data_IF_677827964449
#
_entry.id   IF_677827964449
#
_cell.length_a   1.000
_cell.length_b   1.000
_cell.length_c   1.000
_cell.angle_alpha   90.00
_cell.angle_beta   90.00
_cell.angle_gamma   90.00
#
_symmetry.space_group_name_H-M   'P 1'
#
loop_
_entity.id
_entity.type
_entity.pdbx_description
1 polymer ?
#
# COMPACT_ATOMS: atom_id res chain seq x y z
N UNK A 1 -1.30 -12.14 12.75
CA UNK A 1 -0.38 -12.49 14.09
C UNK A 1 0.82 -11.31 13.60
N UNK A 2 1.72 -11.77 12.72
CA UNK A 2 3.20 -11.16 12.15
C UNK A 2 2.63 -9.81 12.24
N UNK A 3 2.35 -8.81 11.52
CA UNK A 3 2.12 -7.64 11.46
C UNK A 3 1.87 -6.65 12.78
N UNK A 4 0.76 -7.62 13.36
CA UNK A 4 0.38 -6.98 15.03
C UNK A 4 1.60 -7.18 16.03
N UNK A 5 2.10 -8.37 15.54
CA UNK A 5 3.43 -8.33 16.97
C UNK A 5 4.98 -7.88 16.99
N UNK A 6 5.11 -8.04 15.62
CA UNK A 6 6.57 -7.45 14.87
C UNK A 6 7.06 -6.08 15.79
N UNK A 7 6.02 -4.97 15.70
CA UNK A 7 6.58 -4.02 16.02
C UNK A 7 6.72 -4.04 17.73
N UNK A 8 5.73 -4.92 18.41
CA UNK A 8 6.13 -4.59 19.95
C UNK A 8 7.39 -5.63 20.23
N UNK A 9 8.26 -6.55 19.24
CA UNK A 9 9.48 -6.76 19.35
C UNK A 9 10.77 -5.91 19.75
N UNK A 10 10.75 -4.37 19.29
CA UNK A 10 11.23 -3.30 20.01
C UNK A 10 11.26 -3.11 21.41
N UNK A 11 10.38 -3.58 21.91
CA UNK A 11 10.94 -4.03 23.89
C UNK A 11 11.31 -5.12 24.37
N UNK A 12 12.10 -5.78 23.24
CA UNK A 12 12.74 -6.90 23.37
C UNK A 12 14.42 -6.29 24.34
N UNK A 13 14.55 -5.85 23.97
CA UNK A 13 15.76 -4.85 24.14
C UNK A 13 15.88 -4.78 25.63
N UNK A 14 15.07 -4.36 26.38
CA UNK A 14 14.33 -3.97 28.11
C UNK A 14 15.23 -5.26 28.50
N UNK A 15 15.17 -6.71 28.00
CA UNK A 15 15.56 -7.62 28.64
C UNK A 15 17.19 -7.77 28.69
N UNK A 16 18.04 -6.72 27.81
CA UNK A 16 19.68 -7.13 28.39
C UNK A 16 19.67 -6.25 28.47
N UNK A 17 21.27 -6.84 29.44
CA UNK A 17 22.13 -6.39 30.21
C UNK A 17 22.58 -4.82 29.71
N UNK A 18 22.09 -3.45 30.78
CA UNK A 18 22.87 -2.50 30.66
C UNK A 18 24.36 -2.11 30.77
N UNK A 19 25.05 -3.17 30.92
CA UNK A 19 26.45 -3.00 31.42
C UNK A 19 27.54 -3.91 31.07
N UNK A 20 26.89 -4.57 29.81
CA UNK A 20 27.71 -5.68 28.40
C UNK A 20 27.91 -4.77 27.35
N UNK A 21 28.90 -4.71 26.63
CA UNK A 21 28.95 -4.62 25.25
C UNK A 21 29.39 -6.30 24.47
N UNK A 22 29.31 -7.07 24.87
CA UNK A 22 29.20 -8.72 24.46
C UNK A 22 27.59 -8.86 24.48
N UNK A 23 27.84 -9.47 23.04
CA UNK A 23 26.07 -10.17 23.13
C UNK A 23 26.48 -12.35 22.75
N UNK A 24 26.44 -12.98 23.92
CA UNK A 24 26.63 -14.33 23.85
C UNK A 24 25.05 -14.83 22.90
N UNK A 25 25.80 -15.06 21.59
CA UNK A 25 24.32 -15.32 20.45
C UNK A 25 24.80 -17.42 19.59
N UNK A 26 24.42 -18.20 20.43
CA UNK A 26 24.69 -19.57 19.91
C UNK A 26 26.23 -19.79 20.28
N UNK A 27 26.47 -19.62 21.22
CA UNK A 27 28.29 -20.05 21.48
C UNK A 27 29.56 -19.02 20.39
N UNK A 28 28.88 -18.15 20.45
CA UNK A 28 29.76 -16.77 19.54
C UNK A 28 29.68 -15.47 20.61
N UNK A 29 30.55 -15.37 20.44
CA UNK A 29 30.97 -13.73 21.42
C UNK A 29 30.69 -12.79 20.39
N UNK A 30 29.63 -11.71 20.31
CA UNK A 30 29.64 -10.38 19.78
C UNK A 30 30.00 -9.02 20.33
N UNK A 31 31.11 -8.31 19.85
CA UNK A 31 31.48 -7.22 20.71
C UNK A 31 30.77 -6.02 19.64
N UNK A 32 30.14 -4.77 20.03
CA UNK A 32 29.90 -3.66 19.81
C UNK A 32 30.20 -2.78 20.69
N UNK A 33 30.50 -1.29 19.48
CA UNK A 33 30.74 0.14 20.35
C UNK A 33 29.70 0.65 20.86
N UNK A 34 28.80 0.38 20.98
CA UNK A 34 27.32 0.82 21.21
C UNK A 34 27.71 0.62 23.19
N UNK A 35 26.81 2.01 23.42
CA UNK A 35 27.00 2.07 25.06
C UNK A 35 26.52 0.64 25.73
N UNK A 36 25.42 0.10 25.61
CA UNK A 36 25.25 -1.44 25.79
C UNK A 36 24.54 -2.27 25.13
N UNK A 37 24.22 -3.41 25.43
CA UNK A 37 23.53 -4.33 24.93
C UNK A 37 22.15 -4.16 24.63
N UNK A 38 21.31 -3.52 25.53
CA UNK A 38 19.86 -2.94 24.84
C UNK A 38 19.89 -1.83 24.16
N UNK A 39 21.03 -0.83 23.95
CA UNK A 39 20.86 0.38 22.79
C UNK A 39 21.46 -0.56 21.72
N UNK A 40 22.02 -1.71 21.32
CA UNK A 40 22.24 -2.22 20.18
C UNK A 40 21.37 -2.64 20.01
N UNK A 41 20.74 -3.73 20.74
CA UNK A 41 19.31 -4.36 20.53
C UNK A 41 18.41 -3.61 19.90
N UNK A 42 18.27 -2.07 20.37
CA UNK A 42 17.26 -1.46 19.91
C UNK A 42 17.87 -0.57 19.15
N UNK A 43 18.68 -0.41 18.60
CA UNK A 43 19.46 0.06 17.00
C UNK A 43 18.78 -0.76 16.06
N UNK A 44 19.03 -2.11 16.26
CA UNK A 44 19.32 -3.44 15.04
C UNK A 44 17.25 -3.38 15.13
N UNK A 45 16.78 -3.59 16.48
CA UNK A 45 14.98 -3.63 15.84
C UNK A 45 14.46 -2.70 15.21
N UNK A 46 14.52 -1.25 15.79
CA UNK A 46 14.53 -0.02 15.28
C UNK A 46 14.69 -0.22 13.43
N UNK A 47 15.74 -1.15 12.77
CA UNK A 47 15.74 -0.84 11.79
C UNK A 47 15.30 -1.98 10.91
N UNK A 48 15.46 -3.51 11.71
CA UNK A 48 14.58 -4.82 11.36
C UNK A 48 12.97 -4.81 11.29
N UNK A 49 12.42 -4.05 12.37
CA UNK A 49 10.68 -3.81 12.08
C UNK A 49 10.38 -3.48 10.68
N UNK A 50 10.75 -2.16 10.71
CA UNK A 50 10.64 -1.39 9.04
C UNK A 50 10.64 -2.38 8.51
N UNK A 51 11.97 -3.05 7.56
CA UNK A 51 12.41 -4.00 6.98
C UNK A 51 11.49 -5.00 6.52
N UNK A 52 10.95 -5.46 7.94
CA UNK A 52 10.06 -6.88 7.66
C UNK A 52 8.57 -6.61 7.05
N UNK A 53 8.33 -5.17 7.79
CA UNK A 53 6.57 -4.73 7.74
C UNK A 53 6.85 -4.04 5.76
N UNK A 54 8.14 -3.89 5.79
CA UNK A 54 8.07 -3.15 4.28
C UNK A 54 7.93 -4.63 3.47
N UNK A 55 8.44 -5.46 3.56
CA UNK A 55 8.43 -6.51 3.11
C UNK A 55 7.02 -7.70 2.74
N UNK A 56 6.49 -7.43 3.69
CA UNK A 56 5.08 -7.69 3.49
C UNK A 56 3.73 -6.81 3.15
N UNK A 57 4.02 -5.51 3.19
CA UNK A 57 3.90 -4.56 2.47
C UNK A 57 4.01 -4.54 1.04
N UNK A 58 5.17 -4.89 0.61
CA UNK A 58 5.34 -5.11 -0.76
C UNK A 58 4.88 -6.07 -1.77
N UNK A 59 4.67 -7.32 -1.24
CA UNK A 59 4.25 -8.41 -1.29
C UNK A 59 2.62 -8.47 -1.40
N UNK A 60 2.15 -7.93 -0.47
CA UNK A 60 0.66 -7.80 -0.32
C UNK A 60 0.20 -6.61 -1.46
N UNK A 61 1.00 -5.68 -2.16
CA UNK A 61 0.11 -4.52 -2.51
C UNK A 61 0.35 -4.93 -3.97
N UNK A 62 -0.86 -4.89 -4.76
CA UNK A 62 -0.76 -5.03 -6.18
C UNK A 62 -1.27 -3.94 -7.02
N UNK A 63 -0.69 -2.88 -6.64
CA UNK A 63 -0.14 -1.51 -7.70
C UNK A 63 0.92 -1.66 -8.40
N UNK A 64 1.26 -0.95 -9.07
CA UNK A 64 2.81 -0.65 -9.95
C UNK A 64 3.59 0.31 -8.64
N UNK A 65 2.97 1.01 -8.61
CA UNK A 65 3.98 1.77 -7.48
C UNK A 65 4.53 1.50 -6.56
N UNK A 66 4.06 0.36 -6.20
CA UNK A 66 5.08 -0.66 -4.86
C UNK A 66 6.45 -0.40 -4.93
N UNK A 67 7.12 -0.92 -6.16
CA UNK A 67 8.16 -0.66 -6.68
C UNK A 67 8.84 0.57 -6.10
N UNK A 68 8.18 1.42 -5.75
CA UNK A 68 9.17 2.65 -5.05
C UNK A 68 9.22 2.27 -3.33
N UNK A 69 8.31 1.09 -3.12
CA UNK A 69 8.95 0.41 -1.84
C UNK A 69 10.07 -0.40 -1.52
N UNK A 70 10.56 -0.45 -2.53
CA UNK A 70 12.00 -0.95 -2.81
C UNK A 70 13.14 -0.18 -2.60
N UNK A 71 13.24 1.14 -2.90
CA UNK A 71 13.87 1.84 -2.58
C UNK A 71 14.08 2.24 -0.80
N UNK A 72 12.84 1.78 -0.29
CA UNK A 72 12.51 2.30 1.21
C UNK A 72 13.40 0.80 1.99
N UNK A 73 12.92 0.07 0.92
CA UNK A 73 13.83 -1.49 1.50
C UNK A 73 15.30 -1.33 1.92
N UNK A 74 16.12 -0.53 0.57
CA UNK A 74 17.31 -1.06 0.38
C UNK A 74 17.96 0.06 1.59
N UNK A 75 17.44 1.23 1.52
CA UNK A 75 17.22 2.47 3.08
C UNK A 75 17.59 1.18 3.87
N UNK A 76 16.68 0.40 4.65
CA UNK A 76 16.73 -0.03 5.78
C UNK A 76 17.52 -1.20 5.89
N UNK A 77 17.77 -1.77 4.91
CA UNK A 77 18.84 -3.13 4.65
C UNK A 77 20.03 -2.33 4.75
N UNK A 78 20.87 -1.07 3.95
CA UNK A 78 21.79 -0.62 4.26
C UNK A 78 22.33 0.26 5.76
N UNK A 79 20.93 0.22 5.92
CA UNK A 79 20.92 0.97 8.03
C UNK A 79 21.29 -0.31 8.48
N UNK A 80 20.93 -1.56 8.27
CA UNK A 80 21.49 -3.10 9.64
C UNK A 80 22.50 -2.94 8.70
N UNK A 81 22.88 -3.19 8.10
CA UNK A 81 24.78 -3.68 6.94
C UNK A 81 25.39 -2.38 7.81
N UNK A 82 24.98 -1.28 8.44
CA UNK A 82 26.01 -0.17 8.80
C UNK A 82 26.13 -0.96 10.54
N UNK A 83 25.02 -1.09 10.96
CA UNK A 83 25.18 -1.45 12.37
C UNK A 83 25.87 -3.06 12.32
N UNK A 84 25.71 -3.57 12.03
CA UNK A 84 26.19 -4.67 12.32
C UNK A 84 27.79 -5.16 11.67
N UNK A 85 28.30 -4.47 10.35
CA UNK A 85 29.56 -4.32 9.89
C UNK A 85 30.25 -3.03 9.87
N UNK A 86 30.08 -1.74 10.63
CA UNK A 86 30.64 -0.90 11.11
C UNK A 86 32.37 -1.41 12.07
N UNK A 87 32.43 -2.74 12.27
CA UNK A 87 33.27 -3.53 13.61
C UNK A 87 34.20 -3.71 12.42
N UNK A 88 34.13 -4.33 11.52
CA UNK A 88 35.20 -4.32 10.55
C UNK A 88 35.91 -3.85 9.68
N UNK A 89 36.61 -3.27 9.71
CA UNK A 89 37.84 -2.72 9.00
C UNK A 89 38.02 -3.30 7.48
N UNK A 90 38.03 -4.68 6.86
CA UNK A 90 38.49 -5.05 6.14
C UNK A 90 36.87 -5.04 5.06
N UNK A 91 35.97 -5.04 6.00
CA UNK A 91 34.52 -4.64 5.34
C UNK A 91 33.73 -3.36 5.19
N UNK A 92 34.34 -2.01 5.73
CA UNK A 92 34.38 -0.81 5.79
C UNK A 92 34.60 -0.18 4.51
N UNK A 93 35.74 -0.37 3.90
CA UNK A 93 36.21 -0.46 2.58
C UNK A 93 35.24 -1.08 1.14
N UNK A 94 34.58 -2.11 1.86
CA UNK A 94 33.89 -2.87 0.55
C UNK A 94 32.18 -2.89 0.66
N UNK A 95 31.81 -2.07 2.07
CA UNK A 95 31.00 -2.24 2.68
C UNK A 95 29.58 -1.97 1.68
N UNK A 96 30.24 -1.03 0.50
CA UNK A 96 28.72 -0.35 -0.53
C UNK A 96 28.94 -1.40 -1.52
N UNK A 97 29.79 -2.04 -2.10
CA UNK A 97 30.00 -3.19 -2.72
C UNK A 97 28.67 -4.43 -1.92
N UNK A 98 29.27 -4.85 -0.98
CA UNK A 98 28.62 -5.61 -0.01
C UNK A 98 27.04 -5.91 -0.17
N UNK A 99 26.43 -4.22 0.71
CA UNK A 99 25.47 -4.13 0.51
C UNK A 99 24.73 -3.55 -0.89
N UNK A 100 25.58 -3.90 -2.39
CA UNK A 100 24.62 -3.23 -3.47
C UNK A 100 24.44 -5.01 -4.08
N UNK A 101 25.34 -5.77 -3.40
CA UNK A 101 24.72 -7.64 -3.59
C UNK A 101 23.75 -7.94 -2.89
N UNK A 102 23.70 -7.61 -1.29
CA UNK A 102 22.78 -8.13 -0.54
C UNK A 102 21.13 -7.42 -1.12
N UNK A 103 21.31 -6.61 -2.04
CA UNK A 103 20.20 -5.55 -1.99
C UNK A 103 19.61 -6.08 -3.60
N UNK A 104 20.62 -6.27 -4.38
CA UNK A 104 20.29 -6.97 -5.60
C UNK A 104 19.61 -8.79 -5.37
N UNK A 105 20.20 -9.36 -4.47
CA UNK A 105 20.04 -10.80 -3.99
C UNK A 105 18.16 -10.98 -3.55
N UNK A 106 18.22 -9.91 -2.75
CA UNK A 106 17.08 -9.40 -1.81
C UNK A 106 16.05 -9.24 -2.41
N UNK A 107 15.93 -7.98 -3.22
CA UNK A 107 15.11 -7.84 -4.55
C UNK A 107 14.27 -8.54 -5.55
N UNK A 108 15.85 -9.29 -6.01
CA UNK A 108 15.99 -10.28 -7.01
C UNK A 108 14.64 -11.42 -6.25
N UNK A 109 15.14 -12.09 -5.47
CA UNK A 109 14.31 -13.13 -4.39
C UNK A 109 12.68 -12.30 -4.38
N UNK A 110 12.74 -11.10 -3.57
CA UNK A 110 11.20 -10.91 -3.51
C UNK A 110 10.52 -10.58 -4.73
N UNK A 111 10.92 -10.42 -5.81
CA UNK A 111 10.42 -10.56 -7.34
C UNK A 111 9.99 -11.91 -7.75
N UNK A 112 11.03 -12.69 -7.27
CA UNK A 112 10.60 -14.22 -7.79
C UNK A 112 9.76 -14.58 -6.87
N UNK A 113 9.26 -14.39 -5.53
CA UNK A 113 8.29 -14.69 -4.50
C UNK A 113 7.24 -14.47 -4.72
N UNK A 114 6.81 -13.33 -5.22
CA UNK A 114 5.90 -12.05 -5.63
C UNK A 114 5.12 -12.98 -6.89
N UNK A 115 5.89 -13.25 -8.01
CA UNK A 115 5.67 -13.92 -9.11
C UNK A 115 4.86 -14.76 -9.06
N UNK A 116 5.39 -16.16 -7.95
CA UNK A 116 4.95 -17.75 -7.59
C UNK A 116 3.82 -17.48 -7.17
N UNK A 117 3.57 -16.23 -5.78
CA UNK A 117 2.89 -16.28 -5.01
C UNK A 117 1.47 -15.80 -5.69
N UNK A 118 0.75 -14.36 -6.57
CA UNK A 118 0.33 -14.28 -7.62
C UNK A 118 -0.34 -15.34 -8.46
N UNK A 119 0.53 -16.56 -8.56
CA UNK A 119 0.31 -17.62 -9.36
C UNK A 119 -0.23 -18.75 -8.97
N UNK A 120 -0.65 -18.68 -7.41
CA UNK A 120 -0.78 -19.59 -6.36
C UNK A 120 -2.12 -19.31 -6.02
N UNK A 121 -2.15 -18.14 -5.59
CA UNK A 121 -3.43 -17.47 -5.36
C UNK A 121 -4.55 -17.44 -6.46
N UNK A 122 -3.80 -17.15 -7.65
CA UNK A 122 -5.19 -17.34 -8.69
C UNK A 122 -5.44 -18.68 -9.21
N UNK A 123 -4.65 -19.61 -9.09
CA UNK A 123 -5.06 -21.51 -8.83
C UNK A 123 -6.12 -21.60 -7.86
N UNK A 124 -6.01 -21.13 -6.93
CA UNK A 124 -7.30 -21.64 -5.71
C UNK A 124 -8.30 -21.00 -6.07
N UNK A 125 -8.71 -19.68 -6.53
CA UNK A 125 -9.79 -18.73 -7.10
C UNK A 125 -11.27 -19.11 -7.93
N UNK A 126 -10.07 -20.04 -8.96
CA UNK A 126 -11.04 -21.06 -9.99
C UNK A 126 -11.78 -21.93 -9.57
N UNK A 127 -11.04 -22.96 -8.67
CA UNK A 127 -11.83 -23.83 -7.42
C UNK A 127 -12.95 -23.55 -6.92
N UNK A 128 -12.73 -22.34 -6.04
CA UNK A 128 -13.94 -21.51 -5.68
C UNK A 128 -15.44 -21.23 -6.14
N UNK A 129 -14.88 -20.95 -7.77
CA UNK A 129 -15.98 -20.42 -8.22
C UNK A 129 -17.46 -21.16 -8.68
N UNK A 130 -17.33 -22.61 -8.15
CA UNK A 130 -18.18 -23.55 -7.71
C UNK A 130 -19.02 -23.67 -7.07
N UNK A 131 -19.27 -22.56 -6.36
CA UNK A 131 -20.17 -22.55 -4.71
C UNK A 131 -21.31 -21.73 -5.00
N UNK A 132 -21.95 -22.61 -4.70
CA UNK A 132 -23.88 -22.26 -5.10
C UNK A 132 -24.21 -20.48 -4.98
N UNK A 133 -24.96 -20.27 -5.72
CA UNK A 133 -25.71 -18.82 -5.54
C UNK A 133 -25.50 -18.12 -7.16
N UNK A 134 -24.59 -18.57 -8.14
CA UNK A 134 -23.75 -18.02 -9.36
C UNK A 134 -24.80 -18.42 -10.35
N UNK A 135 -25.23 -19.82 -10.32
CA UNK A 135 -25.99 -20.40 -11.20
C UNK A 135 -27.37 -19.83 -11.49
N UNK A 136 -27.87 -19.44 -10.31
CA UNK A 136 -29.42 -19.02 -10.21
C UNK A 136 -29.16 -17.21 -10.87
N UNK A 137 -28.13 -16.37 -10.37
CA UNK A 137 -27.94 -15.44 -10.90
C UNK A 137 -27.73 -14.73 -12.98
N UNK A 138 -26.74 -15.73 -12.91
CA UNK A 138 -26.14 -15.06 -14.57
C UNK A 138 -26.66 -17.09 -15.43
N UNK A 139 -27.40 -17.52 -15.72
CA UNK A 139 -27.37 -18.92 -16.04
C UNK A 139 -26.95 -18.82 -17.78
N UNK A 140 -26.84 -17.72 -18.52
CA UNK A 140 -26.09 -18.10 -19.63
C UNK A 140 -24.57 -18.16 -19.52
N UNK A 141 -23.89 -17.55 -18.43
CA UNK A 141 -22.27 -17.01 -17.94
C UNK A 141 -21.92 -18.60 -17.86
N UNK A 142 -23.09 -18.97 -16.88
CA UNK A 142 -22.72 -20.11 -16.27
C UNK A 142 -22.76 -21.36 -17.23
N UNK A 143 -23.44 -21.63 -18.24
CA UNK A 143 -23.69 -22.30 -19.34
C UNK A 143 -22.10 -22.30 -20.26
N UNK A 144 -21.28 -20.90 -20.15
CA UNK A 144 -20.14 -20.95 -21.36
C UNK A 144 -19.21 -21.01 -19.98
N UNK A 145 -19.47 -21.21 -18.94
CA UNK A 145 -18.32 -21.40 -18.10
C UNK A 145 -17.66 -23.15 -17.88
N UNK A 146 -19.00 -23.51 -17.90
CA UNK A 146 -19.25 -24.83 -17.61
C UNK A 146 -18.65 -25.66 -18.41
N UNK A 147 -18.88 -25.47 -20.13
CA UNK A 147 -18.53 -25.66 -21.11
C UNK A 147 -17.13 -25.63 -21.20
N UNK A 148 -16.63 -24.55 -21.10
CA UNK A 148 -15.20 -24.10 -21.05
C UNK A 148 -14.53 -25.25 -19.94
N UNK A 149 -14.87 -25.24 -18.74
CA UNK A 149 -14.27 -25.45 -17.80
C UNK A 149 -14.33 -27.60 -17.86
N UNK A 150 -15.76 -28.12 -18.61
CA UNK A 150 -15.33 -29.20 -18.79
C UNK A 150 -14.44 -29.58 -19.56
N UNK A 151 -14.17 -28.67 -20.87
CA UNK A 151 -13.17 -28.96 -21.67
C UNK A 151 -11.25 -28.96 -21.18
N UNK A 152 -11.38 -27.89 -20.17
CA UNK A 152 -9.63 -28.03 -19.63
C UNK A 152 -10.33 -28.93 -18.45
N UNK A 153 -10.64 -29.75 -18.09
CA UNK A 153 -11.04 -31.11 -16.98
C UNK A 153 -10.76 -32.13 -17.94
N UNK A 154 -11.31 -32.06 -19.17
CA UNK A 154 -10.42 -33.08 -20.17
C UNK A 154 -9.10 -33.09 -20.86
N UNK A 155 -8.65 -31.47 -21.22
CA UNK A 155 -7.82 -30.70 -21.08
C UNK A 155 -6.47 -31.52 -20.36
N UNK A 156 -6.71 -31.05 -19.22
CA UNK A 156 -6.27 -31.17 -17.58
C UNK A 156 -4.92 -32.72 -17.53
N UNK A 157 -5.80 -33.59 -18.79
CA UNK A 157 -4.76 -34.90 -18.63
C UNK A 157 -4.02 -35.07 -20.10
N UNK A 158 -4.00 -34.28 -20.98
CA UNK A 158 -3.12 -33.53 -22.12
C UNK A 158 -2.32 -32.60 -22.30
N UNK A 159 -2.78 -31.87 -22.03
CA UNK A 159 -1.81 -30.40 -21.82
C UNK A 159 -0.79 -30.32 -20.60
N UNK A 160 0.58 -29.84 -20.97
CA UNK A 160 1.81 -29.38 -20.33
C UNK A 160 0.88 -28.45 -19.19
N UNK A 161 1.15 -28.27 -18.29
CA UNK A 161 0.49 -27.67 -17.11
C UNK A 161 0.84 -26.04 -16.99
N UNK A 162 1.96 -25.78 -17.62
CA UNK A 162 2.12 -24.36 -17.73
C UNK A 162 0.94 -23.94 -19.39
N UNK A 163 0.71 -24.22 -20.04
CA UNK A 163 -0.54 -23.79 -21.25
C UNK A 163 -1.69 -24.08 -20.50
N UNK A 164 -2.30 -24.96 -19.95
CA UNK A 164 -3.34 -25.16 -18.64
C UNK A 164 -3.39 -23.94 -18.25
N UNK A 165 -2.14 -23.81 -16.98
CA UNK A 165 -2.81 -22.43 -16.65
C UNK A 165 -3.01 -21.30 -17.59
N UNK A 166 -2.28 -20.58 -18.55
CA UNK A 166 -2.63 -20.17 -19.31
C UNK A 166 -3.89 -19.61 -19.45
N UNK A 167 -4.26 -20.85 -20.43
CA UNK A 167 -5.70 -21.15 -20.87
C UNK A 167 -6.84 -20.39 -19.70
N UNK A 168 -6.89 -20.97 -18.38
CA UNK A 168 -7.11 -20.77 -17.04
C UNK A 168 -7.17 -19.24 -16.61
N UNK A 169 -6.35 -18.80 -17.42
CA UNK A 169 -5.54 -17.21 -16.80
C UNK A 169 -6.66 -16.17 -17.96
N UNK A 170 -6.87 -16.86 -19.22
CA UNK A 170 -7.21 -16.05 -20.03
C UNK A 170 -9.34 -16.36 -19.99
N UNK A 171 -9.31 -17.59 -19.50
CA UNK A 171 -10.69 -17.41 -19.11
C UNK A 171 -11.08 -16.91 -17.52
N UNK A 172 -10.13 -16.98 -16.61
CA UNK A 172 -10.43 -16.23 -15.25
C UNK A 172 -10.41 -14.21 -15.61
N UNK A 173 -9.61 -14.45 -16.79
CA UNK A 173 -10.21 -12.54 -17.15
C UNK A 173 -10.94 -12.51 -17.59
N UNK A 174 -11.26 -13.10 -18.79
CA UNK A 174 -12.76 -12.97 -19.79
C UNK A 174 -14.04 -12.91 -18.20
N UNK A 175 -13.89 -14.09 -17.62
CA UNK A 175 -14.88 -14.10 -16.55
C UNK A 175 -14.73 -12.80 -15.61
N UNK A 176 -13.96 -12.37 -15.17
CA UNK A 176 -13.75 -11.31 -14.13
C UNK A 176 -14.40 -9.80 -14.96
N UNK A 177 -13.54 -9.98 -16.59
CA UNK A 177 -14.17 -8.62 -16.88
C UNK A 177 -15.62 -8.98 -17.67
N UNK A 178 -15.93 -10.07 -17.69
CA UNK A 178 -17.49 -9.78 -18.18
C UNK A 178 -18.16 -9.71 -16.53
N UNK A 179 -17.91 -10.13 -15.80
CA UNK A 179 -18.91 -9.74 -14.30
C UNK A 179 -18.82 -8.23 -13.71
N UNK A 180 -17.31 -8.29 -14.19
CA UNK A 180 -17.46 -6.43 -13.66
C UNK A 180 -18.27 -5.62 -14.39
N UNK A 181 -17.95 -6.04 -15.95
CA UNK A 181 -18.88 -5.46 -16.95
C UNK A 181 -19.95 -6.10 -17.86
N UNK A 182 -21.20 -6.45 -17.49
CA UNK A 182 -21.74 -7.00 -18.15
C UNK A 182 -22.18 -6.96 -19.60
N UNK A 183 -21.77 -6.28 -20.15
CA UNK A 183 -21.50 -5.85 -22.04
C UNK A 183 -20.31 -4.53 -22.35
N UNK A 184 -19.18 -5.02 -22.23
CA UNK A 184 -18.31 -3.74 -23.23
C UNK A 184 -17.32 -4.56 -23.45
N UNK A 185 -16.92 -4.85 -24.77
CA UNK A 185 -15.75 -5.35 -25.35
C UNK A 185 -14.46 -4.01 -25.45
N UNK A 186 -13.56 -4.06 -25.34
CA UNK A 186 -11.79 -3.37 -25.47
C UNK A 186 -11.56 -2.17 -24.35
N UNK A 187 -10.64 -2.97 -23.95
CA UNK A 187 -9.52 -2.28 -23.36
C UNK A 187 -9.50 -0.40 -23.89
N UNK A 188 -10.19 0.28 -22.49
CA UNK A 188 -9.45 1.71 -22.73
C UNK A 188 -8.34 1.65 -21.40
N UNK A 189 -7.75 2.56 -21.84
CA UNK A 189 -6.63 3.05 -20.80
C UNK A 189 -7.11 3.50 -19.43
N UNK A 190 -7.45 3.07 -18.69
CA UNK A 190 -7.87 3.12 -17.19
C UNK A 190 -7.16 4.89 -16.67
N UNK A 191 -8.19 6.17 -16.65
CA UNK A 191 -7.44 7.41 -15.99
C UNK A 191 -7.13 6.66 -14.48
N UNK A 192 -5.89 6.19 -14.11
CA UNK A 192 -5.52 6.07 -12.92
C UNK A 192 -4.45 6.79 -12.64
N UNK A 193 -4.05 7.71 -13.50
CA UNK A 193 -2.19 8.16 -13.33
C UNK A 193 -2.28 9.41 -11.72
N UNK A 194 -3.12 10.07 -11.57
CA UNK A 194 -2.98 11.06 -10.49
C UNK A 194 -2.89 10.60 -9.20
N UNK A 195 -3.74 9.85 -8.94
CA UNK A 195 -3.66 8.75 -7.61
C UNK A 195 -2.43 8.14 -7.05
N UNK A 196 -2.06 7.25 -7.95
CA UNK A 196 -0.72 6.48 -7.91
C UNK A 196 0.44 7.63 -8.53
N UNK A 197 0.68 8.79 -9.09
CA UNK A 197 1.46 9.55 -9.11
C UNK A 197 1.88 10.09 -7.19
N UNK A 198 0.97 10.06 -6.75
CA UNK A 198 0.42 11.11 -5.28
C UNK A 198 1.46 10.16 -4.22
N UNK A 199 1.06 8.56 -4.62
CA UNK A 199 1.74 7.62 -3.45
C UNK A 199 3.19 7.58 -4.14
N UNK A 200 3.34 7.92 -5.42
CA UNK A 200 4.94 7.59 -5.48
C UNK A 200 5.44 8.79 -4.89
N UNK A 201 4.81 10.10 -5.13
CA UNK A 201 5.34 11.23 -4.15
C UNK A 201 5.63 11.39 -2.81
N UNK A 202 4.93 10.48 -2.41
CA UNK A 202 4.59 10.34 -0.89
C UNK A 202 6.07 9.36 -0.50
N UNK A 203 6.01 8.44 -1.09
CA UNK A 203 7.31 7.16 -0.89
C UNK A 203 8.47 8.28 -0.94
N UNK A 204 8.77 8.49 -2.41
CA UNK A 204 9.71 9.33 -2.57
C UNK A 204 10.37 10.35 -1.59
N UNK A 205 9.08 10.93 -0.96
CA UNK A 205 9.14 12.12 -0.28
C UNK A 205 9.39 11.65 1.54
N UNK A 206 9.18 10.08 1.61
CA UNK A 206 9.71 9.49 2.88
C UNK A 206 10.74 9.01 2.73
N UNK A 207 11.74 8.83 1.40
CA UNK A 207 12.76 8.43 2.01
C UNK A 207 14.14 9.44 1.86
N UNK A 208 13.53 10.80 1.16
CA UNK A 208 13.72 12.12 1.38
C UNK A 208 14.00 12.71 2.64
N UNK A 209 12.65 12.41 3.63
CA UNK A 209 12.80 12.35 4.99
C UNK A 209 13.59 11.58 5.97
N UNK A 210 14.16 10.26 5.74
CA UNK A 210 14.82 9.79 6.44
C UNK A 210 16.35 9.92 6.05
N UNK A 211 16.75 10.75 4.79
CA UNK A 211 17.81 11.72 4.78
C UNK A 211 17.78 12.86 5.43
N UNK A 212 16.76 13.79 5.49
CA UNK A 212 16.90 15.07 5.94
C UNK A 212 17.71 14.97 7.03
N UNK A 213 18.07 14.34 8.09
CA UNK A 213 19.03 14.94 9.09
C UNK A 213 20.24 14.31 9.33
N UNK A 214 20.78 14.65 7.79
CA UNK A 214 22.51 14.93 7.10
C UNK A 214 22.18 15.89 7.22
N UNK A 215 21.32 16.75 6.95
CA UNK A 215 21.45 18.88 6.67
C UNK A 215 21.52 19.40 7.89
N UNK A 216 21.77 18.73 9.60
CA UNK A 216 21.56 19.12 10.74
C UNK A 216 23.16 19.31 10.82
N UNK A 217 24.10 19.95 11.38
CA UNK A 217 25.30 20.10 12.24
C UNK A 217 25.19 18.74 13.51
N UNK A 218 26.57 18.23 13.68
CA UNK A 218 26.27 17.25 14.39
C UNK A 218 26.75 18.08 15.76
N UNK A 219 26.92 17.44 17.13
CA UNK A 219 26.80 18.06 18.69
C UNK A 219 26.67 19.38 18.58
N UNK A 220 25.16 19.85 18.05
CA UNK A 220 24.45 21.35 18.85
C UNK A 220 23.64 20.98 19.61
N UNK A 221 23.15 21.96 20.76
CA UNK A 221 22.66 21.78 21.45
C UNK A 221 20.99 22.63 21.10
N UNK A 222 21.43 23.62 20.02
CA UNK A 222 19.82 24.79 19.64
C UNK A 222 20.47 24.76 17.75
N UNK A 223 19.35 24.37 16.91
CA UNK A 223 19.45 24.67 15.71
C UNK A 223 18.28 25.22 15.10
N UNK A 224 18.30 26.72 14.66
CA UNK A 224 17.33 27.16 14.25
C UNK A 224 17.15 27.03 12.93
N UNK A 225 16.04 26.63 12.73
CA UNK A 225 14.86 26.05 11.58
C UNK A 225 14.39 26.48 11.46
N UNK A 226 14.27 27.93 9.96
CA UNK A 226 13.59 29.12 9.80
C UNK A 226 13.31 29.72 11.08
N UNK A 227 11.99 29.79 11.26
CA UNK A 227 11.20 30.91 12.71
C UNK A 227 11.16 29.87 13.68
N UNK A 228 11.35 28.22 13.93
CA UNK A 228 11.21 27.78 14.69
C UNK A 228 13.10 27.31 15.39
N UNK A 229 13.57 27.24 17.34
CA UNK A 229 14.56 26.60 17.62
C UNK A 229 14.18 25.61 18.02
N UNK A 230 14.96 24.64 17.19
CA UNK A 230 15.05 22.86 17.93
C UNK A 230 15.88 22.92 18.85
N UNK A 231 15.43 22.27 19.64
CA UNK A 231 16.33 21.96 21.17
C UNK A 231 16.04 20.45 20.61
N UNK A 232 17.55 19.58 21.64
CA UNK A 232 17.76 18.22 21.45
C UNK A 232 16.45 17.40 22.53
N UNK A 233 15.37 18.19 22.79
CA UNK A 233 14.14 17.66 23.96
C UNK A 233 14.74 16.36 24.90
N UNK A 234 16.17 16.41 25.52
CA UNK A 234 16.43 15.11 26.25
C UNK A 234 17.82 13.95 25.62
N UNK A 235 17.48 14.68 24.44
CA UNK A 235 18.68 13.88 23.35
C UNK A 235 20.04 14.21 23.76
N UNK A 236 21.22 13.16 23.37
CA UNK A 236 22.54 13.68 23.18
C UNK A 236 22.41 15.44 22.59
N UNK A 237 22.39 15.41 21.59
CA UNK A 237 22.71 16.32 20.26
C UNK A 237 21.12 16.25 19.62
N UNK A 238 21.27 17.81 18.86
CA UNK A 238 19.64 18.36 18.20
C UNK A 238 19.40 17.42 17.06
N UNK A 239 20.86 17.14 16.54
CA UNK A 239 20.81 16.03 15.27
C UNK A 239 20.42 14.29 15.58
N UNK A 240 20.90 13.46 16.71
CA UNK A 240 19.87 12.33 17.58
C UNK A 240 18.89 12.56 17.52
N UNK A 241 18.47 13.83 18.33
CA UNK A 241 16.60 14.05 18.01
C UNK A 241 16.25 13.98 16.82
N UNK A 242 16.81 14.50 16.35
CA UNK A 242 16.20 14.58 14.61
C UNK A 242 16.03 13.67 13.83
N UNK A 243 17.17 12.69 13.82
CA UNK A 243 17.35 11.97 13.30
C UNK A 243 16.38 10.67 14.16
N UNK A 244 16.27 10.44 14.69
CA UNK A 244 14.70 9.69 15.66
C UNK A 244 13.89 9.92 15.35
N UNK A 245 13.27 11.55 15.30
CA UNK A 245 11.83 11.69 14.92
C UNK A 245 11.53 11.32 13.53
N UNK A 246 12.74 11.60 12.42
CA UNK A 246 13.27 10.92 10.70
C UNK A 246 12.82 9.43 10.56
N UNK A 247 13.44 8.55 11.38
CA UNK A 247 13.23 7.02 11.34
C UNK A 247 11.88 7.23 11.79
N UNK A 248 11.24 7.33 13.15
CA UNK A 248 9.69 7.17 13.50
C UNK A 248 8.93 7.87 11.83
N UNK A 249 8.82 9.00 11.80
CA UNK A 249 8.18 9.61 10.93
C UNK A 249 8.34 8.47 9.31
N UNK A 250 9.40 8.21 8.83
CA UNK A 250 9.73 7.29 7.82
C UNK A 250 9.42 6.31 8.15
N UNK A 251 8.99 5.49 9.20
CA UNK A 251 8.25 4.34 9.29
C UNK A 251 6.75 4.72 9.28
N UNK A 252 6.42 5.76 10.04
CA UNK A 252 5.03 5.90 10.31
C UNK A 252 4.12 6.50 9.15
N UNK A 253 4.57 7.14 8.05
CA UNK A 253 4.26 8.01 6.65
C UNK A 253 3.70 6.58 5.95
N UNK A 254 4.80 5.60 5.38
CA UNK A 254 4.26 4.08 5.01
C UNK A 254 3.23 3.46 5.16
N UNK A 255 3.27 3.43 7.10
CA UNK A 255 2.20 2.27 7.49
C UNK A 255 0.77 2.91 7.16
N UNK A 256 0.80 4.55 7.19
CA UNK A 256 -0.27 5.14 6.83
C UNK A 256 -0.65 5.50 5.69
N UNK A 257 0.15 5.14 4.37
CA UNK A 257 -0.16 4.90 3.21
C UNK A 257 -0.47 3.33 2.75
N UNK A 258 0.09 2.68 3.66
CA UNK A 258 -0.65 0.61 3.61
C UNK A 258 -1.77 0.93 3.87
N UNK A 259 -2.25 1.61 5.16
CA UNK A 259 -3.63 1.63 5.85
C UNK A 259 -4.57 2.22 5.15
N UNK A 260 -4.51 2.71 4.66
CA UNK A 260 -5.09 3.99 3.76
C UNK A 260 -5.37 3.00 2.13
N UNK A 261 -4.49 2.33 1.19
CA UNK A 261 -4.65 1.71 0.22
C UNK A 261 -4.60 0.63 0.13
N UNK A 262 -4.57 -0.35 1.92
CA UNK A 262 -5.17 -1.52 1.56
C UNK A 262 -6.95 -1.86 1.63
N UNK A 263 -7.54 -3.05 0.68
CA UNK A 263 -8.52 -3.08 0.71
C UNK A 263 -9.49 -4.06 1.41
N UNK A 264 -8.44 -4.65 2.01
CA UNK A 264 -8.72 -5.73 2.80
C UNK A 264 -8.68 -5.45 4.49
N UNK A 265 -9.31 -6.86 4.68
CA UNK A 265 -9.97 -6.85 6.54
C UNK A 265 -8.61 -7.03 7.01
N UNK A 266 -7.88 -7.61 6.54
CA UNK A 266 -6.20 -7.17 7.72
C UNK A 266 -6.02 -5.68 7.40
N UNK A 267 -5.75 -4.69 6.88
CA UNK A 267 -5.44 -3.51 6.90
C UNK A 267 -5.70 -3.03 8.60
N UNK A 268 -6.39 -3.51 9.69
CA UNK A 268 -6.68 -3.15 11.05
C UNK A 268 -5.51 -4.35 11.61
N UNK A 269 -5.24 -4.43 10.99
CA UNK A 269 -3.53 -4.91 11.88
C UNK A 269 -2.77 -4.41 11.43
N UNK A 270 -2.46 -3.29 10.29
CA UNK A 270 -1.75 -2.34 10.46
C UNK A 270 -1.68 -1.41 11.30
N UNK A 271 -3.28 -0.55 11.69
CA UNK A 271 -3.38 0.15 12.90
C UNK A 271 -2.56 -0.61 14.25
N UNK A 272 -1.86 -1.35 14.48
CA UNK A 272 -1.12 -1.23 15.51
C UNK A 272 0.29 -1.21 15.74
N UNK A 273 1.09 -0.85 14.11
CA UNK A 273 2.68 -0.39 13.98
C UNK A 273 2.51 0.66 13.88
N UNK A 274 0.94 1.54 13.40
CA UNK A 274 0.71 2.82 12.83
C UNK A 274 0.30 3.31 15.24
N UNK A 275 -0.22 2.90 16.01
CA UNK A 275 -0.51 3.25 16.86
C UNK A 275 0.79 3.15 17.99
N UNK A 276 1.78 2.31 17.61
CA UNK A 276 2.99 1.76 18.73
C UNK A 276 3.59 3.20 18.20
N UNK A 277 3.99 3.20 16.81
CA UNK A 277 5.20 4.34 16.70
C UNK A 277 4.70 5.66 16.58
N UNK A 278 3.37 6.06 16.68
CA UNK A 278 2.94 7.11 17.30
C UNK A 278 3.00 7.22 18.64
N UNK A 279 2.91 6.44 19.56
CA UNK A 279 2.75 6.40 20.67
C UNK A 279 5.18 6.89 21.03
N UNK A 280 5.55 6.21 20.34
CA UNK A 280 6.86 6.26 20.80
C UNK A 280 7.45 7.70 20.15
N UNK A 281 6.63 8.08 19.11
CA UNK A 281 7.00 9.63 18.89
C UNK A 281 6.68 10.90 19.79
N UNK A 282 5.07 10.29 20.75
CA UNK A 282 5.18 11.29 21.57
C UNK A 282 5.92 11.38 22.94
N UNK A 283 6.37 9.84 23.10
CA UNK A 283 7.01 10.16 24.08
C UNK A 283 8.58 10.31 23.91
N UNK A 284 8.78 10.50 22.95
CA UNK A 284 10.11 11.33 22.39
C UNK A 284 10.38 12.73 21.91
N UNK A 285 8.91 13.25 21.80
CA UNK A 285 8.90 15.06 21.65
C UNK A 285 9.09 15.43 23.23
N UNK A 286 8.34 14.41 23.87
CA UNK A 286 7.80 14.57 25.64
C UNK A 286 9.12 15.27 25.91
N UNK A 287 8.77 16.49 27.12
CA UNK A 287 10.37 16.64 27.79
C UNK A 287 10.13 15.78 28.98
N UNK A 288 11.62 15.78 29.33
CA UNK A 288 12.65 14.90 29.94
C UNK A 288 11.66 14.57 31.76
N UNK A 289 10.81 16.04 32.11
CA UNK A 289 10.29 15.44 33.45
C UNK A 289 8.79 15.10 33.20
N UNK A 290 8.45 14.63 32.14
CA UNK A 290 7.03 14.28 31.60
C UNK A 290 7.38 12.98 31.30
N UNK A 291 8.29 12.56 30.37
CA UNK A 291 8.75 11.39 29.75
C UNK A 291 8.37 9.93 30.59
N UNK A 292 9.42 10.67 32.15
CA UNK A 292 9.38 9.72 32.90
C UNK A 292 7.75 9.01 33.45
N UNK A 293 6.76 10.09 33.39
CA UNK A 293 4.95 9.91 33.57
C UNK A 293 4.10 10.03 32.21
N UNK A 294 4.82 9.71 31.06
CA UNK A 294 3.52 8.89 29.87
C UNK A 294 3.33 7.94 30.27
N UNK A 295 2.74 7.23 31.21
CA UNK A 295 1.80 6.19 31.09
C UNK A 295 1.02 5.85 29.62
N UNK A 296 0.51 4.77 29.02
CA UNK A 296 0.07 4.46 27.87
C UNK A 296 -1.02 4.98 28.30
N UNK A 297 -1.69 4.59 29.26
CA UNK A 297 -3.50 5.44 29.86
C UNK A 297 -3.33 6.81 29.19
N UNK A 298 -2.28 7.82 29.81
CA UNK A 298 -2.17 9.41 29.61
C UNK A 298 -2.47 9.75 28.41
N UNK A 299 -1.24 8.60 27.36
CA UNK A 299 -1.51 8.96 25.58
C UNK A 299 -3.03 8.46 24.54
N UNK A 300 -3.29 7.43 25.80
CA UNK A 300 -4.47 7.08 24.81
C UNK A 300 -5.37 7.72 24.10
N UNK A 301 -6.19 8.74 24.85
CA UNK A 301 -7.08 10.04 24.19
C UNK A 301 -6.51 10.46 23.10
N UNK A 302 -5.12 10.97 22.55
CA UNK A 302 -4.61 11.22 21.92
C UNK A 302 -4.53 9.95 20.44
N UNK A 303 -4.04 8.56 21.35
CA UNK A 303 -4.00 7.18 20.54
C UNK A 303 -5.28 7.52 19.46
N UNK A 304 -6.20 7.44 20.61
CA UNK A 304 -7.46 7.14 19.99
C UNK A 304 -7.95 7.77 18.89
N UNK A 305 -7.90 9.03 19.36
CA UNK A 305 -7.52 10.53 18.62
C UNK A 305 -7.13 10.64 16.62
N UNK A 306 -6.33 9.96 16.74
CA UNK A 306 -5.72 9.29 15.42
C UNK A 306 -6.15 8.09 14.65
N UNK A 307 -6.87 7.24 15.81
CA UNK A 307 -6.71 6.05 15.08
C UNK A 307 -8.09 6.54 14.53
N UNK A 308 -9.34 7.34 15.53
CA UNK A 308 -10.26 7.78 14.61
C UNK A 308 -10.29 8.45 13.12
N UNK A 309 -9.37 9.32 13.63
CA UNK A 309 -9.24 10.34 12.52
C UNK A 309 -8.89 9.61 11.21
N UNK A 310 -7.71 8.59 11.22
CA UNK A 310 -7.28 7.39 10.22
C UNK A 310 -8.27 6.61 10.17
N UNK A 311 -9.35 5.94 10.50
CA UNK A 311 -10.72 5.55 10.02
C UNK A 311 -11.40 6.10 9.30
N UNK A 312 -11.41 7.78 9.59
CA UNK A 312 -12.17 8.60 9.32
C UNK A 312 -11.83 8.86 7.61
N UNK A 313 -10.38 9.15 7.50
CA UNK A 313 -10.00 8.80 5.76
C UNK A 313 -9.96 8.15 5.38
N UNK A 314 -9.87 6.89 5.84
CA UNK A 314 -9.84 5.54 5.12
C UNK A 314 -11.44 5.55 4.36
N UNK A 315 -12.13 5.65 5.38
CA UNK A 315 -13.57 5.88 4.93
C UNK A 315 -14.03 6.75 3.96
N UNK A 316 -13.21 7.82 4.45
CA UNK A 316 -13.35 9.25 2.59
C UNK A 316 -12.81 8.33 1.76
N UNK A 317 -11.71 8.22 1.71
CA UNK A 317 -11.17 7.83 0.59
C UNK A 317 -11.22 6.87 -0.22
N UNK A 318 -11.89 5.82 1.00
CA UNK A 318 -12.87 4.29 -0.33
C UNK A 318 -14.23 5.31 -0.44
N UNK A 319 -14.99 6.21 -0.27
CA UNK A 319 -16.14 6.87 -0.57
C UNK A 319 -15.80 7.53 -2.05
N UNK A 320 -15.16 7.92 -2.29
CA UNK A 320 -14.30 8.85 -3.27
C UNK A 320 -14.39 7.40 -3.93
N UNK A 321 -13.18 6.72 -4.11
CA UNK A 321 -13.03 6.06 -5.56
C UNK A 321 -14.09 5.19 -5.74
N UNK A 322 -15.12 4.77 -4.98
CA UNK A 322 -16.09 4.17 -5.27
C UNK A 322 -17.20 5.14 -5.83
N UNK A 323 -17.06 6.27 -5.52
CA UNK A 323 -18.20 7.45 -6.64
C UNK A 323 -17.51 7.82 -7.91
N UNK A 324 -16.35 7.52 -8.38
CA UNK A 324 -15.09 7.69 -9.25
C UNK A 324 -15.34 6.51 -10.27
N UNK A 325 -15.16 5.17 -9.38
CA UNK A 325 -16.16 3.88 -10.13
C UNK A 325 -17.18 4.13 -10.86
N UNK A 326 -18.08 4.42 -9.91
CA UNK A 326 -19.58 4.67 -10.39
C UNK A 326 -19.47 5.41 -11.75
N UNK A 327 -19.03 6.91 -11.93
CA UNK A 327 -19.14 7.88 -12.86
C UNK A 327 -18.06 7.22 -14.15
N UNK A 328 -17.26 6.64 -13.87
CA UNK A 328 -16.20 6.24 -14.98
C UNK A 328 -17.09 5.31 -16.12
N UNK A 329 -17.80 4.00 -15.09
CA UNK A 329 -18.82 3.17 -15.58
C UNK A 329 -19.99 3.65 -16.32
N UNK A 330 -20.48 4.92 -15.98
CA UNK A 330 -21.90 5.39 -16.13
C UNK A 330 -21.24 6.58 -17.85
N UNK A 331 -20.58 6.64 -17.49
CA UNK A 331 -19.69 7.44 -18.60
C UNK A 331 -19.49 6.74 -20.03
N UNK A 332 -18.84 5.93 -19.67
CA UNK A 332 -18.08 4.43 -20.44
C UNK A 332 -20.05 3.84 -21.57
N UNK A 333 -19.94 3.25 -20.76
CA UNK A 333 -21.75 2.92 -20.76
C UNK A 333 -22.76 4.00 -22.05
N UNK A 334 -23.10 5.54 -21.56
CA UNK A 334 -23.46 6.12 -22.29
C UNK A 334 -22.73 6.33 -23.84
N UNK A 335 -21.25 6.26 -23.78
CA UNK A 335 -20.53 7.01 -24.59
C UNK A 335 -20.18 5.61 -25.49
N UNK A 336 -20.46 4.17 -24.95
CA UNK A 336 -20.62 3.11 -26.03
C UNK A 336 -22.05 3.29 -26.74
N UNK A 337 -23.28 2.96 -25.99
CA UNK A 337 -25.01 3.72 -26.18
C UNK A 337 -25.08 4.77 -27.12
N UNK A 338 -24.44 5.91 -27.19
CA UNK A 338 -24.18 6.75 -28.11
C UNK A 338 -23.67 6.22 -29.70
N UNK A 339 -22.23 5.65 -29.63
CA UNK A 339 -21.72 5.10 -30.44
C UNK A 339 -22.80 4.16 -31.53
N UNK A 340 -23.35 3.14 -30.83
CA UNK A 340 -24.75 2.22 -31.67
C UNK A 340 -25.62 2.85 -32.12
N UNK A 341 -25.69 3.76 -31.32
CA UNK A 341 -27.40 5.20 -32.02
C UNK A 341 -27.27 5.37 -33.02
N UNK A 342 -25.88 6.09 -33.71
CA UNK A 342 -26.07 6.32 -34.57
C UNK A 342 -26.16 7.65 -35.08
N UNK A 343 -25.80 8.66 -36.03
CA UNK A 343 -25.77 9.96 -35.86
C UNK A 343 -27.24 10.83 -36.43
N UNK A 344 -28.18 9.84 -37.39
CA UNK A 344 -29.32 10.31 -37.89
C UNK A 344 -30.39 10.84 -37.06
N UNK A 345 -30.59 11.38 -36.13
CA UNK A 345 -31.61 11.33 -35.14
C UNK A 345 -31.03 13.08 -34.82
N UNK A 346 -31.74 14.15 -34.29
CA UNK A 346 -31.64 15.59 -34.22
C UNK A 346 -31.63 15.37 -32.62
N UNK A 347 -32.55 14.27 -32.10
CA UNK A 347 -32.41 14.42 -30.18
C UNK A 347 -31.44 13.06 -30.02
N UNK A 348 -30.14 12.88 -30.97
CA UNK A 348 -29.06 12.03 -30.87
C UNK A 348 -28.20 13.27 -30.60
N UNK A 349 -28.07 14.55 -30.98
CA UNK A 349 -27.21 15.83 -30.76
C UNK A 349 -27.92 16.11 -29.73
N UNK A 350 -29.20 16.56 -29.20
CA UNK A 350 -29.33 16.56 -28.18
C UNK A 350 -28.77 15.91 -26.79
N UNK A 351 -28.62 14.86 -26.62
CA UNK A 351 -28.31 13.50 -25.25
C UNK A 351 -26.68 13.71 -25.63
N UNK A 352 -26.57 13.89 -26.75
CA UNK A 352 -24.71 14.08 -26.47
C UNK A 352 -24.02 15.44 -26.10
N UNK A 353 -25.05 16.37 -26.40
CA UNK A 353 -24.57 17.80 -26.23
C UNK A 353 -24.77 18.24 -24.12
N UNK A 354 -26.15 17.35 -24.19
CA UNK A 354 -26.36 17.15 -22.75
C UNK A 354 -25.42 16.48 -21.62
N UNK A 355 -24.36 15.13 -22.42
CA UNK A 355 -23.79 14.46 -21.65
C UNK A 355 -22.18 15.40 -21.89
N UNK A 356 -22.29 15.73 -22.97
CA UNK A 356 -20.74 16.81 -23.04
C UNK A 356 -20.93 18.41 -21.73
N UNK A 357 -21.70 18.07 -21.50
CA UNK A 357 -21.96 19.78 -20.58
C UNK A 357 -21.92 18.96 -19.16
N UNK A 358 -22.51 17.49 -18.97
CA UNK A 358 -22.38 16.87 -17.41
C UNK A 358 -20.55 16.91 -17.57
N UNK A 359 -20.42 16.13 -18.68
CA UNK A 359 -18.73 15.71 -18.20
C UNK A 359 -17.74 17.02 -18.40
N UNK A 360 -18.25 18.68 -18.78
CA UNK A 360 -17.04 19.12 -18.58
C UNK A 360 -17.54 20.34 -17.54
N UNK A 361 -18.37 20.35 -17.70
CA UNK A 361 -19.26 21.51 -16.56
C UNK A 361 -19.18 21.38 -15.02
N UNK A 362 -18.19 21.13 -14.69
CA UNK A 362 -17.90 20.84 -13.42
C UNK A 362 -18.37 21.82 -12.31
N UNK A 363 -18.34 23.35 -12.73
CA UNK A 363 -18.73 24.10 -11.55
C UNK A 363 -20.02 24.76 -11.46
N UNK A 364 -20.63 24.35 -10.09
CA UNK A 364 -22.18 24.54 -9.42
C UNK A 364 -23.07 23.36 -9.31
N UNK A 365 -22.50 22.26 -9.75
CA UNK A 365 -23.34 20.97 -9.17
C UNK A 365 -22.58 20.41 -8.87
N UNK A 366 -23.80 20.03 -7.35
CA UNK A 366 -23.30 18.79 -6.56
C UNK A 366 -22.70 17.62 -6.54
N UNK A 367 -21.90 16.64 -6.49
CA UNK A 367 -21.42 15.48 -6.86
C UNK A 367 -22.12 14.53 -7.02
N UNK A 368 -23.30 14.68 -5.92
CA UNK A 368 -24.58 13.41 -6.47
C UNK A 368 -25.45 13.62 -6.81
N UNK A 369 -26.07 14.77 -7.24
CA UNK A 369 -26.87 15.47 -8.20
C UNK A 369 -26.66 15.53 -9.82
N UNK A 370 -25.84 15.50 -9.84
CA UNK A 370 -24.34 15.20 -11.12
C UNK A 370 -24.59 13.43 -11.53
N UNK A 371 -24.48 12.99 -10.54
CA UNK A 371 -24.64 11.70 -10.68
C UNK A 371 -25.58 10.75 -11.29
N UNK A 372 -26.88 11.56 -10.24
CA UNK A 372 -28.26 11.12 -10.41
C UNK A 372 -29.00 11.28 -11.95
N UNK A 373 -28.26 12.95 -12.57
CA UNK A 373 -28.72 13.31 -14.02
C UNK A 373 -27.66 12.14 -15.45
N UNK A 374 -26.92 11.68 -14.87
CA UNK A 374 -26.07 11.17 -15.85
C UNK A 374 -26.74 9.47 -15.58
N UNK A 375 -27.22 9.04 -14.84
CA UNK A 375 -27.71 7.54 -14.20
C UNK A 375 -29.18 7.89 -15.47
N UNK A 376 -30.11 8.96 -15.08
CA UNK A 376 -31.01 8.99 -15.65
C UNK A 376 -30.77 9.33 -17.37
N UNK A 377 -30.20 10.26 -17.78
CA UNK A 377 -29.87 10.20 -19.13
C UNK A 377 -29.50 8.95 -19.98
N UNK A 378 -28.53 8.10 -18.85
CA UNK A 378 -28.10 6.50 -19.25
C UNK A 378 -29.17 6.01 -19.84
N UNK A 379 -30.44 5.80 -18.53
CA UNK A 379 -31.81 4.91 -18.49
C UNK A 379 -32.87 5.46 -19.83
N UNK A 380 -32.90 6.45 -20.25
CA UNK A 380 -33.44 7.41 -21.61
C UNK A 380 -32.62 6.79 -22.50
N UNK A 381 -31.42 6.53 -22.41
CA UNK A 381 -30.84 5.98 -24.14
C UNK A 381 -30.91 4.73 -24.03
N UNK A 382 -31.15 3.67 -22.55
CA UNK A 382 -31.09 2.36 -22.89
C UNK A 382 -32.97 2.22 -23.63
N UNK A 383 -34.03 2.91 -22.97
CA UNK A 383 -34.90 2.95 -23.25
C UNK A 383 -35.02 2.64 -24.87
N UNK A 384 -34.53 3.96 -25.51
CA UNK A 384 -34.12 3.80 -26.90
C UNK A 384 -33.30 3.22 -27.91
N UNK A 385 -32.39 2.91 -26.89
CA UNK A 385 -31.44 1.64 -27.74
C UNK A 385 -32.29 -0.08 -27.58
N UNK A 386 -33.27 -0.12 -26.77
CA UNK A 386 -34.45 -1.08 -26.19
C UNK A 386 -35.73 -0.87 -27.43
N UNK A 387 -35.89 0.63 -28.18
CA UNK A 387 -37.09 0.39 -29.08
C UNK A 387 -36.18 0.52 -30.37
N UNK A 388 -35.24 0.76 -31.01
CA UNK A 388 -34.66 0.63 -31.83
C UNK A 388 -34.17 -0.92 -32.34
N UNK A 389 -34.16 -1.85 -31.32
CA UNK A 389 -33.42 -3.05 -31.88
C UNK A 389 -35.17 -4.10 -31.42
N UNK A 390 -36.05 -3.73 -31.01
CA UNK A 390 -37.64 -4.49 -31.61
C UNK A 390 -38.56 -3.74 -32.81
N UNK A 391 -38.02 -2.92 -33.54
CA UNK A 391 -38.10 -2.92 -35.05
C UNK A 391 -37.35 -3.46 -35.62
#
# INVERSE_FOLDING_TARGET
>A
MFIVLVPFSIYIHLYFDDNAQSIHFFGFEYHHDLANNGVFLWSLLTRLIPFLLYIVWFLTNPYWWRYFILALLVYWIDSLAIDIFVYNEVIENNLLVFSIFINIVIIGLLVIFQKKSTRKSEASTVFGLKQNGFTQKYPRLHKVIDKEARFLTEAKQVLPKNEYLRKLMVIKTFIKNSLEHPTTKSGGPRPKKKWDLLMVALLVFTLFLLNSYKFIPENVKEYKVLWYTLHNHGFVDVHTFYWYVCIKLGVFLPMVIWFVTSRDWWRYAILSPIVLIFYQLLEGIAPQKITDEISLFKALPVILAVVCFLGWIAYMVRRKTKILELYDTITHEIEDMLSKIGSNNEMFSEKEAAFKDLKENTKGIQEKKRIDLLRDLREELLKEYALKNRM
#
